data_IF_573357686444
#
_entry.id   IF_573357686444
#
_cell.length_a   1.000
_cell.length_b   1.000
_cell.length_c   1.000
_cell.angle_alpha   90.00
_cell.angle_beta   90.00
_cell.angle_gamma   90.00
#
_symmetry.space_group_name_H-M   'P 1'
#
loop_
_entity.id
_entity.type
_entity.pdbx_description
1 polymer ?
#
# COMPACT_ATOMS: atom_id res chain seq x y z
N UNK A 1 -0.69 -15.36 5.04
CA UNK A 1 -0.42 -15.22 6.47
C UNK A 1 -2.22 -15.75 7.24
N UNK A 2 -2.23 -16.83 6.38
CA UNK A 2 -4.16 -17.30 6.82
C UNK A 2 -3.57 -17.88 7.95
N UNK A 3 -2.04 -18.68 8.94
CA UNK A 3 -2.02 -19.60 9.39
C UNK A 3 -1.18 -18.57 10.90
N UNK A 4 -1.35 -17.18 10.56
CA UNK A 4 -0.82 -16.27 11.67
C UNK A 4 0.48 -16.54 11.51
N UNK A 5 1.49 -16.73 10.49
CA UNK A 5 2.93 -16.60 10.08
C UNK A 5 3.32 -15.52 9.18
N UNK A 6 3.88 -14.65 9.42
CA UNK A 6 4.38 -13.94 8.93
C UNK A 6 5.12 -14.41 7.70
N UNK A 7 5.19 -13.84 6.33
CA UNK A 7 6.01 -14.15 5.06
C UNK A 7 7.22 -13.62 5.15
N UNK A 8 8.47 -14.30 4.63
CA UNK A 8 9.74 -13.85 4.66
C UNK A 8 9.50 -13.27 3.51
N UNK A 9 11.13 -12.67 3.53
CA UNK A 9 11.70 -11.82 2.56
C UNK A 9 11.41 -12.39 0.99
N UNK A 10 12.34 -13.38 0.89
CA UNK A 10 11.91 -14.97 0.06
C UNK A 10 10.45 -15.04 -0.67
N UNK A 11 9.69 -14.95 0.43
CA UNK A 11 8.13 -14.64 -0.01
C UNK A 11 7.68 -14.02 -0.58
N UNK A 12 8.51 -13.00 -0.19
CA UNK A 12 7.97 -11.09 -0.67
C UNK A 12 7.86 -10.43 -1.96
N UNK A 13 9.45 -11.14 -2.17
CA UNK A 13 10.06 -10.21 -3.06
C UNK A 13 9.54 -10.74 -4.66
N UNK A 14 9.59 -12.02 -4.57
CA UNK A 14 9.07 -12.15 -5.98
C UNK A 14 7.10 -12.02 -6.25
N UNK A 15 6.78 -12.04 -5.27
CA UNK A 15 5.08 -11.82 -5.46
C UNK A 15 5.40 -10.12 -5.85
N UNK A 16 6.22 -9.51 -5.04
CA UNK A 16 6.38 -7.66 -5.31
C UNK A 16 6.84 -7.83 -6.77
N UNK A 17 7.68 -8.41 -7.46
CA UNK A 17 8.28 -8.28 -8.52
C UNK A 17 6.92 -8.75 -9.72
N UNK A 18 6.37 -9.43 -9.34
CA UNK A 18 5.08 -10.42 -9.81
C UNK A 18 4.26 -8.79 -10.36
N UNK A 19 3.90 -7.86 -9.08
CA UNK A 19 2.75 -6.76 -9.45
C UNK A 19 3.37 -5.57 -9.74
N UNK A 20 4.63 -5.28 -9.73
CA UNK A 20 5.68 -4.57 -10.60
C UNK A 20 5.53 -4.88 -12.35
N UNK A 21 5.47 -6.27 -12.58
CA UNK A 21 5.61 -6.37 -14.02
C UNK A 21 4.00 -6.39 -14.17
N UNK A 22 2.97 -6.77 -13.65
CA UNK A 22 1.25 -6.30 -13.68
C UNK A 22 1.37 -4.73 -14.19
N UNK A 23 1.75 -4.00 -13.18
CA UNK A 23 1.94 -2.40 -12.59
C UNK A 23 2.66 -1.85 -14.51
N UNK A 24 3.63 -2.23 -14.30
CA UNK A 24 4.18 -2.01 -15.89
C UNK A 24 3.78 -2.32 -16.71
N UNK A 25 3.32 -3.32 -17.74
CA UNK A 25 2.59 -3.79 -18.81
C UNK A 25 1.28 -3.06 -18.79
N UNK A 26 0.38 -2.10 -17.61
CA UNK A 26 -0.86 -1.67 -17.71
C UNK A 26 -0.38 0.02 -18.51
N UNK A 27 0.81 0.87 -17.09
CA UNK A 27 1.55 1.91 -17.32
C UNK A 27 1.77 2.04 -19.09
N UNK A 28 2.59 0.93 -19.50
CA UNK A 28 2.64 0.77 -21.39
C UNK A 28 1.62 1.28 -22.19
N UNK A 29 0.34 0.45 -21.48
CA UNK A 29 -0.73 0.32 -22.17
C UNK A 29 -1.33 1.50 -21.75
N UNK A 30 -0.78 2.67 -20.85
CA UNK A 30 -1.86 4.11 -20.66
C UNK A 30 -2.63 3.74 -19.47
N UNK A 31 -3.19 2.89 -19.13
CA UNK A 31 -3.99 2.64 -18.64
C UNK A 31 -3.78 2.92 -16.85
N UNK A 32 -4.72 2.89 -16.02
CA UNK A 32 -4.40 3.63 -14.71
C UNK A 32 -4.99 2.06 -13.92
N UNK A 33 -4.21 1.73 -13.09
CA UNK A 33 -4.33 0.52 -11.98
C UNK A 33 -4.04 1.09 -10.37
N UNK A 34 -5.09 0.17 -9.59
CA UNK A 34 -5.31 0.46 -8.44
C UNK A 34 -4.76 -0.68 -7.71
N UNK A 35 -3.30 -1.28 -7.07
CA UNK A 35 -2.79 -2.05 -6.35
C UNK A 35 -3.42 -2.01 -4.96
N UNK A 36 -4.11 -2.89 -3.83
CA UNK A 36 -3.71 -2.94 -2.50
C UNK A 36 -2.88 -3.73 -2.09
N UNK A 37 -1.93 -3.20 -1.86
CA UNK A 37 -0.54 -3.96 -1.27
C UNK A 37 -0.14 -3.13 0.35
N UNK A 38 0.40 -3.68 1.00
CA UNK A 38 1.01 -3.55 2.39
C UNK A 38 2.23 -2.11 2.25
N UNK A 39 3.36 -3.00 1.28
CA UNK A 39 4.51 -2.29 0.82
C UNK A 39 5.24 -1.56 1.80
N UNK A 40 5.28 -2.20 3.00
CA UNK A 40 5.56 -1.66 4.51
C UNK A 40 7.26 -1.31 4.41
N UNK A 41 7.82 -1.58 3.50
CA UNK A 41 9.33 -1.27 3.38
C UNK A 41 9.74 -0.37 2.36
N UNK A 42 11.02 0.20 2.58
CA UNK A 42 11.16 1.31 1.12
C UNK A 42 11.36 0.31 -0.10
N UNK A 43 12.23 -0.53 0.21
CA UNK A 43 12.80 -1.77 -0.45
C UNK A 43 11.56 -2.68 -1.49
N UNK A 44 10.71 -2.37 -0.82
CA UNK A 44 9.20 -2.86 -1.42
C UNK A 44 8.98 -1.77 -2.47
N UNK A 45 8.97 -0.86 -1.90
CA UNK A 45 8.21 0.63 -2.64
C UNK A 45 9.04 0.95 -4.14
N UNK A 46 10.19 1.07 -3.84
CA UNK A 46 11.57 1.05 -5.05
C UNK A 46 10.96 0.00 -6.01
N UNK A 47 11.27 -1.64 -5.48
CA UNK A 47 10.83 -2.78 -6.42
C UNK A 47 9.55 -2.21 -7.39
N UNK A 48 8.11 -1.70 -6.72
CA UNK A 48 7.13 -1.08 -6.99
C UNK A 48 7.38 -0.14 -8.21
N UNK A 49 7.93 1.17 -7.36
CA UNK A 49 8.60 1.80 -8.59
C UNK A 49 9.02 2.00 -9.90
N UNK A 50 9.96 0.63 -9.76
CA UNK A 50 10.63 -0.07 -11.39
C UNK A 50 9.65 -0.36 -12.40
N UNK A 51 8.34 -0.51 -11.63
CA UNK A 51 7.11 -0.47 -12.83
C UNK A 51 6.84 0.62 -13.94
N UNK A 52 7.49 1.85 -13.58
CA UNK A 52 7.75 3.25 -14.38
C UNK A 52 9.45 2.77 -15.11
N UNK A 53 9.44 2.89 -16.50
CA UNK A 53 11.00 2.70 -16.99
C UNK A 53 11.96 4.10 -16.79
N UNK A 54 10.98 5.38 -16.15
CA UNK A 54 11.89 6.47 -16.56
C UNK A 54 12.30 6.27 -14.82
N UNK A 55 12.15 5.96 -13.71
CA UNK A 55 12.47 5.70 -12.79
C UNK A 55 13.70 5.03 -12.50
N UNK A 56 14.72 5.97 -11.78
CA UNK A 56 15.56 5.73 -11.53
C UNK A 56 16.17 5.26 -10.15
N UNK A 57 16.75 3.94 -10.04
CA UNK A 57 17.07 4.01 -8.36
C UNK A 57 17.64 5.08 -6.98
N UNK A 58 16.85 5.32 -6.13
CA UNK A 58 17.36 6.01 -5.34
C UNK A 58 16.05 7.53 -5.38
N UNK A 59 16.04 7.92 -6.47
CA UNK A 59 14.75 8.65 -6.61
C UNK A 59 13.72 8.31 -6.50
N UNK A 60 12.51 9.50 -6.29
CA UNK A 60 11.34 8.69 -5.70
C UNK A 60 10.22 9.45 -6.81
N UNK A 61 10.64 10.28 -7.64
CA UNK A 61 9.96 10.32 -8.87
C UNK A 61 9.67 9.27 -10.11
N UNK A 62 8.25 8.73 -9.46
CA UNK A 62 7.73 7.58 -10.19
C UNK A 62 6.06 7.44 -10.77
N UNK A 63 5.97 7.14 -11.99
CA UNK A 63 4.36 6.91 -11.97
C UNK A 63 3.43 6.44 -11.47
N UNK A 64 4.32 5.53 -10.29
CA UNK A 64 3.71 4.64 -9.30
C UNK A 64 4.07 5.69 -7.80
N UNK A 65 2.35 6.18 -7.56
CA UNK A 65 2.37 6.41 -6.65
C UNK A 65 1.56 5.74 -5.41
N UNK A 66 1.95 5.87 -4.12
CA UNK A 66 1.40 5.63 -2.59
C UNK A 66 0.33 6.22 -2.18
N UNK A 67 -0.05 5.67 -1.60
CA UNK A 67 -1.58 6.39 -0.19
C UNK A 67 -1.16 5.13 0.52
N UNK A 68 -1.11 5.69 1.81
CA UNK A 68 -1.17 5.38 3.02
C UNK A 68 -2.65 5.18 3.92
N UNK A 69 -3.22 4.32 3.93
CA UNK A 69 -4.34 4.68 4.84
C UNK A 69 -4.22 4.52 6.22
N UNK A 70 -3.82 5.89 7.34
CA UNK A 70 -3.15 5.72 8.36
C UNK A 70 -4.35 5.70 9.54
N UNK A 71 -4.44 5.12 10.78
CA UNK A 71 -5.22 5.00 11.47
C UNK A 71 -4.18 4.54 12.62
N UNK A 72 -4.57 5.00 13.97
CA UNK A 72 -3.94 4.44 14.92
C UNK A 72 -3.91 3.03 15.39
N UNK A 73 -3.06 2.85 16.54
CA UNK A 73 -2.82 0.98 16.11
C UNK A 73 -4.27 0.77 16.89
N UNK A 74 -4.61 1.03 17.68
CA UNK A 74 -5.74 0.93 18.47
C UNK A 74 -6.97 1.14 17.88
N UNK A 75 -6.87 1.41 16.88
CA UNK A 75 -8.35 1.41 15.65
C UNK A 75 -8.25 0.20 14.71
N UNK A 76 -7.06 -0.14 14.26
CA UNK A 76 -6.80 -0.70 13.60
C UNK A 76 -7.46 -2.04 14.11
N UNK A 77 -6.76 -2.24 15.41
CA UNK A 77 -6.79 -3.44 16.24
C UNK A 77 -8.43 -3.94 16.79
N UNK A 78 -9.12 -2.83 17.49
CA UNK A 78 -10.54 -2.75 17.28
C UNK A 78 -11.42 -3.24 15.76
N UNK A 79 -10.73 -2.99 14.59
CA UNK A 79 -11.57 -3.44 13.42
C UNK A 79 -11.54 -5.06 13.16
N UNK A 80 -9.94 -5.34 13.33
CA UNK A 80 -9.82 -6.55 13.24
C UNK A 80 -10.45 -7.21 14.23
N UNK A 81 -10.64 -6.94 15.89
CA UNK A 81 -11.75 -8.12 16.58
C UNK A 81 -13.34 -7.45 16.28
N UNK A 82 -13.87 -7.16 15.75
CA UNK A 82 -14.61 -6.84 15.37
C UNK A 82 -15.39 -7.78 14.01
N UNK A 83 -14.02 -8.16 13.03
CA UNK A 83 -14.67 -9.04 11.96
C UNK A 83 -14.40 -10.19 12.80
N UNK A 84 -13.22 -10.24 13.17
CA UNK A 84 -12.93 -11.80 14.02
C UNK A 84 -14.26 -12.14 14.60
N UNK A 85 -15.08 -11.42 15.22
CA UNK A 85 -16.20 -11.76 16.24
C UNK A 85 -17.42 -12.14 15.40
N UNK A 86 -17.45 -11.24 13.66
CA UNK A 86 -18.39 -11.65 12.67
C UNK A 86 -17.95 -13.47 12.07
N UNK A 87 -16.93 -13.55 12.33
CA UNK A 87 -16.85 -14.97 11.71
C UNK A 87 -15.75 -15.07 10.54
N UNK A 88 -15.20 -13.80 10.11
CA UNK A 88 -14.73 -13.85 9.02
C UNK A 88 -12.83 -13.82 9.64
N UNK A 89 -12.86 -14.96 8.64
CA UNK A 89 -11.68 -15.16 8.48
C UNK A 89 -10.76 -14.39 8.15
N UNK A 90 -10.10 -13.74 8.98
CA UNK A 90 -9.27 -12.35 9.12
C UNK A 90 -8.18 -12.78 9.69
N UNK A 91 -7.00 -11.80 9.21
CA UNK A 91 -5.26 -11.90 10.02
C UNK A 91 -5.49 -11.85 11.58
N UNK A 92 -4.75 -12.39 12.46
CA UNK A 92 -4.51 -12.35 13.83
C UNK A 92 -3.94 -10.86 14.45
N UNK A 93 -4.89 -10.31 15.27
CA UNK A 93 -4.65 -9.18 15.70
C UNK A 93 -2.75 -9.50 16.05
N UNK A 94 -2.14 -10.38 16.53
CA UNK A 94 -0.78 -10.59 16.43
C UNK A 94 -0.30 -10.56 15.37
N UNK A 95 -0.68 -10.58 14.44
CA UNK A 95 0.11 -9.54 12.92
C UNK A 95 0.40 -8.14 12.82
N UNK A 96 -0.82 -7.61 13.13
CA UNK A 96 -0.63 -6.56 13.08
C UNK A 96 0.40 -5.34 13.63
N UNK A 97 0.78 -6.02 14.69
CA UNK A 97 1.65 -5.40 15.31
C UNK A 97 3.07 -5.42 14.86
N UNK A 98 3.14 -6.91 14.27
CA UNK A 98 4.39 -7.07 13.11
C UNK A 98 4.34 -6.33 11.62
N UNK A 99 3.19 -6.16 11.39
CA UNK A 99 3.23 -5.11 10.26
C UNK A 99 3.68 -3.83 10.72
N UNK A 100 3.24 -3.10 11.60
CA UNK A 100 3.67 -1.84 12.20
C UNK A 100 5.02 -1.71 12.80
N UNK A 101 5.40 -2.60 13.11
CA UNK A 101 7.05 -2.61 13.67
C UNK A 101 7.64 -2.72 12.02
N UNK A 102 7.21 -3.14 10.83
CA UNK A 102 7.77 -3.55 9.41
C UNK A 102 7.60 -2.04 8.68
N UNK A 103 6.66 -1.43 9.23
CA UNK A 103 6.17 -0.18 8.65
C UNK A 103 7.45 0.58 8.57
N UNK A 104 8.06 1.32 7.41
CA UNK A 104 9.02 2.62 6.94
C UNK A 104 8.33 3.42 6.41
N UNK A 105 8.42 4.96 7.17
CA UNK A 105 7.49 5.95 6.45
C UNK A 105 9.25 6.84 6.24
N UNK A 106 9.22 7.22 4.64
CA UNK A 106 10.31 8.88 4.43
C UNK A 106 9.74 9.42 4.15
N UNK A 107 9.51 10.55 4.57
CA UNK A 107 8.76 12.13 4.10
C UNK A 107 9.09 12.35 2.81
N UNK A 108 10.48 12.03 2.15
CA UNK A 108 11.06 12.69 1.09
C UNK A 108 10.40 11.72 0.08
N UNK A 109 9.72 10.38 0.30
CA UNK A 109 8.67 9.58 -0.98
C UNK A 109 7.51 10.34 -1.17
N UNK A 110 7.44 11.35 -0.56
CA UNK A 110 5.96 11.91 -1.09
C UNK A 110 4.73 10.75 -0.66
N UNK A 111 4.59 10.03 0.09
CA UNK A 111 3.52 8.87 -0.05
C UNK A 111 2.45 9.74 0.82
N UNK A 112 1.27 9.91 0.20
CA UNK A 112 0.00 10.34 0.59
C UNK A 112 -0.73 9.68 1.36
N UNK A 113 -0.85 10.68 2.83
CA UNK A 113 -1.63 9.68 4.52
C UNK A 113 -2.59 10.39 3.93
N UNK A 114 -3.79 9.47 4.40
CA UNK A 114 -5.51 9.17 4.35
C UNK A 114 -5.74 8.99 5.63
N UNK A 115 -6.66 9.88 6.12
CA UNK A 115 -7.08 9.06 7.32
C UNK A 115 -8.25 7.68 7.06
N UNK A 116 -7.43 6.63 7.73
CA UNK A 116 -8.48 5.50 7.73
C UNK A 116 -9.84 5.25 8.66
N UNK A 117 -10.35 6.60 9.51
CA UNK A 117 -11.08 6.67 10.38
C UNK A 117 -12.36 6.87 9.63
N UNK A 118 -11.80 7.49 8.87
CA UNK A 118 -13.11 8.12 7.71
C UNK A 118 -13.90 7.46 7.47
N UNK A 119 -15.22 7.80 6.47
CA UNK A 119 -16.14 7.14 6.31
C UNK A 119 -15.40 6.64 4.38
N UNK A 120 -15.49 5.29 3.92
CA UNK A 120 -15.15 4.68 2.66
C UNK A 120 -15.47 5.52 1.71
N UNK A 121 -16.80 6.27 1.31
CA UNK A 121 -16.32 7.33 0.49
C UNK A 121 -15.40 8.56 0.12
N UNK A 122 -15.99 8.73 1.98
CA UNK A 122 -14.80 9.93 1.95
C UNK A 122 -13.44 10.01 1.93
N UNK A 123 -12.59 9.16 1.83
CA UNK A 123 -11.43 8.46 1.95
C UNK A 123 -11.14 8.50 0.31
N UNK A 124 -12.30 7.95 -0.39
CA UNK A 124 -12.01 7.54 -1.91
C UNK A 124 -12.21 9.13 -2.66
N UNK A 125 -12.87 10.01 -2.09
CA UNK A 125 -12.91 11.38 -2.65
C UNK A 125 -11.63 11.85 -2.31
N UNK A 126 -10.94 11.58 -1.23
CA UNK A 126 -9.95 12.40 -0.62
C UNK A 126 -8.64 11.75 -1.33
N UNK A 127 -8.70 10.57 -1.89
CA UNK A 127 -7.58 9.54 -2.91
C UNK A 127 -7.95 10.40 -4.31
N UNK A 128 -9.17 10.56 -4.95
CA UNK A 128 -9.14 10.62 -5.79
C UNK A 128 -8.68 12.21 -6.05
N UNK A 129 -9.06 13.37 -5.26
CA UNK A 129 -8.57 14.82 -5.28
C UNK A 129 -7.24 14.77 -5.34
N UNK A 130 -6.57 13.81 -3.98
CA UNK A 130 -4.78 14.15 -4.30
C UNK A 130 -3.99 13.34 -5.56
N UNK A 131 -4.99 12.36 -6.15
CA UNK A 131 -3.89 11.78 -7.20
C UNK A 131 -4.60 12.74 -8.67
N UNK A 132 -5.75 13.36 -9.04
CA UNK A 132 -6.27 13.67 -10.11
C UNK A 132 -6.28 14.96 -10.08
N UNK A 133 -6.38 16.02 -9.05
CA UNK A 133 -6.58 17.84 -9.13
C UNK A 133 -6.07 18.28 -10.37
N UNK A 134 -4.83 17.60 -11.09
CA UNK A 134 -4.06 18.28 -12.16
C UNK A 134 -4.59 17.69 -13.37
N UNK A 135 -5.56 17.50 -13.78
CA UNK A 135 -5.98 16.89 -15.28
C UNK A 135 -7.00 18.17 -15.61
N UNK A 136 -6.35 19.62 -15.39
CA UNK A 136 -6.98 20.81 -16.05
C UNK A 136 -5.58 21.54 -16.21
N UNK A 137 -5.15 21.42 -17.71
CA UNK A 137 -5.06 22.60 -18.78
C UNK A 137 -4.38 21.79 -20.11
#
# INVERSE_FOLDING_TARGET
>A
MRQGIPLSEEDRIPWLETQRDVLKKNLEAGKTVILGCSALQKHYRDILRSADAAYKHGSFASSVQFVLLEAQAEVLASRLEMRAAEGKHFMPVTLLRSQLDLLQIDDAEGIHKVDATLNPQVIVSTIQAMLFSNTSH
#
